data_IF_064364514068
#
_entry.id   IF_064364514068
#
_cell.length_a   1.000
_cell.length_b   1.000
_cell.length_c   1.000
_cell.angle_alpha   90.00
_cell.angle_beta   90.00
_cell.angle_gamma   90.00
#
_symmetry.space_group_name_H-M   'P 1'
#
loop_
_entity.id
_entity.type
_entity.pdbx_description
1 polymer ?
#
# COMPACT_ATOMS: atom_id res chain seq x y z
N UNK A 1 -24.21 -12.42 7.79
CA UNK A 1 -23.22 -12.90 8.21
C UNK A 1 -22.98 -13.80 6.55
N UNK A 2 -23.67 -14.83 6.09
CA UNK A 2 -23.60 -15.01 5.02
C UNK A 2 -23.72 -14.88 3.65
N UNK A 3 -24.05 -13.63 3.12
CA UNK A 3 -23.71 -12.92 2.29
C UNK A 3 -22.27 -12.21 2.02
N UNK A 4 -21.32 -11.95 2.78
CA UNK A 4 -20.39 -11.80 2.68
C UNK A 4 -19.17 -12.53 2.31
N UNK A 5 -20.11 -14.21 3.08
CA UNK A 5 -18.70 -15.07 2.61
C UNK A 5 -18.77 -15.92 1.14
N UNK A 6 -20.37 -15.54 1.02
CA UNK A 6 -20.34 -15.83 -0.73
C UNK A 6 -19.44 -14.90 -1.74
N UNK A 7 -19.52 -13.39 -1.34
CA UNK A 7 -18.76 -12.36 -1.80
C UNK A 7 -17.42 -12.62 -2.01
N UNK A 8 -16.69 -12.53 -0.93
CA UNK A 8 -15.38 -13.28 -0.27
C UNK A 8 -15.05 -14.14 -1.36
N UNK A 9 -15.82 -15.32 -1.77
CA UNK A 9 -15.72 -16.63 -2.49
C UNK A 9 -15.77 -16.10 -4.15
N UNK A 10 -16.98 -15.51 -4.42
CA UNK A 10 -16.87 -15.20 -5.88
C UNK A 10 -15.79 -14.17 -5.97
N UNK A 11 -14.84 -13.30 -5.51
CA UNK A 11 -14.13 -12.43 -5.70
C UNK A 11 -13.20 -13.38 -5.72
N UNK A 12 -12.39 -14.08 -5.00
CA UNK A 12 -11.73 -15.02 -5.47
C UNK A 12 -11.56 -16.13 -6.45
N UNK A 13 -13.10 -16.52 -6.57
CA UNK A 13 -13.58 -17.14 -7.96
C UNK A 13 -13.07 -16.32 -9.35
N UNK A 14 -13.51 -14.82 -9.44
CA UNK A 14 -13.42 -14.25 -10.33
C UNK A 14 -11.76 -13.52 -10.36
N UNK A 15 -10.85 -13.21 -9.61
CA UNK A 15 -9.30 -13.05 -9.17
C UNK A 15 -9.05 -14.43 -9.60
N UNK A 16 -9.11 -15.47 -9.64
CA UNK A 16 -8.13 -16.58 -10.54
C UNK A 16 -8.55 -16.85 -12.22
N UNK A 17 -9.82 -16.47 -11.99
CA UNK A 17 -9.99 -16.63 -13.55
C UNK A 17 -9.35 -15.17 -14.02
N UNK A 18 -9.45 -14.28 -14.19
CA UNK A 18 -8.91 -12.79 -14.67
C UNK A 18 -7.10 -13.47 -14.38
N UNK A 19 -6.27 -14.10 -14.07
CA UNK A 19 -5.72 -14.21 -13.84
C UNK A 19 -4.74 -15.78 -14.61
N UNK A 20 -5.88 -16.85 -14.87
CA UNK A 20 -5.84 -17.52 -15.86
C UNK A 20 -5.93 -16.75 -17.33
N UNK A 21 -7.13 -16.06 -17.82
CA UNK A 21 -6.87 -14.86 -18.89
C UNK A 21 -5.69 -14.48 -19.04
N UNK A 22 -4.96 -13.69 -18.31
CA UNK A 22 -3.78 -13.30 -18.22
C UNK A 22 -2.48 -13.51 -18.31
N UNK A 23 -2.75 -15.15 -17.80
CA UNK A 23 -1.84 -16.36 -18.42
C UNK A 23 -2.04 -16.48 -19.48
N UNK A 24 -2.93 -16.74 -20.01
CA UNK A 24 -3.10 -17.36 -21.40
C UNK A 24 -3.17 -16.17 -22.53
N UNK A 25 -2.96 -15.23 -22.44
CA UNK A 25 -3.16 -13.44 -22.88
C UNK A 25 -1.58 -13.85 -23.44
N UNK A 26 -0.70 -14.03 -22.70
CA UNK A 26 1.18 -14.01 -22.13
C UNK A 26 0.99 -15.35 -23.20
N UNK A 27 0.97 -16.24 -23.66
CA UNK A 27 1.08 -17.19 -24.51
C UNK A 27 0.58 -17.17 -25.92
N UNK A 28 -0.78 -16.86 -26.37
CA UNK A 28 -0.94 -16.77 -27.29
C UNK A 28 -2.90 -15.54 -27.71
N UNK A 29 -2.75 -15.24 -28.74
CA UNK A 29 -3.72 -14.47 -28.96
C UNK A 29 -5.09 -14.76 -28.74
N UNK A 30 -5.95 -14.30 -27.72
CA UNK A 30 -7.53 -14.52 -27.41
C UNK A 30 -8.07 -14.21 -29.15
N UNK A 31 -9.17 -15.26 -28.76
CA UNK A 31 -10.28 -14.36 -29.77
C UNK A 31 -11.26 -13.41 -29.31
N UNK A 32 -12.26 -13.22 -30.11
CA UNK A 32 -12.72 -11.84 -29.97
C UNK A 32 -13.94 -12.30 -28.92
N UNK A 33 -14.07 -13.76 -29.17
CA UNK A 33 -15.15 -13.96 -27.95
C UNK A 33 -14.40 -14.19 -26.12
N UNK A 34 -13.57 -14.32 -26.66
CA UNK A 34 -12.16 -14.87 -25.00
C UNK A 34 -12.14 -13.41 -24.68
N UNK A 35 -11.90 -13.16 -25.43
CA UNK A 35 -11.53 -11.24 -25.09
C UNK A 35 -13.00 -10.64 -24.76
N UNK A 36 -13.99 -10.74 -24.93
CA UNK A 36 -15.20 -10.51 -24.09
C UNK A 36 -15.77 -11.20 -22.71
N UNK A 37 -15.49 -12.17 -22.84
CA UNK A 37 -15.26 -13.31 -21.85
C UNK A 37 -14.38 -12.67 -20.33
N UNK A 38 -13.15 -12.31 -20.69
CA UNK A 38 -12.09 -11.59 -19.87
C UNK A 38 -12.67 -10.36 -20.07
N UNK A 39 -13.06 -9.79 -20.42
CA UNK A 39 -13.83 -7.99 -20.11
C UNK A 39 -14.63 -8.10 -19.52
N UNK A 40 -15.80 -9.16 -19.23
CA UNK A 40 -16.81 -9.21 -18.71
C UNK A 40 -16.47 -9.49 -17.25
N UNK A 41 -15.67 -10.42 -16.98
CA UNK A 41 -15.02 -10.90 -15.37
C UNK A 41 -13.61 -9.84 -14.93
N UNK A 42 -13.38 -8.96 -15.35
CA UNK A 42 -12.69 -7.93 -15.38
C UNK A 42 -13.50 -6.94 -14.74
N UNK A 43 -14.77 -6.28 -15.46
CA UNK A 43 -15.86 -5.47 -15.16
C UNK A 43 -16.69 -5.93 -14.12
N UNK A 44 -17.20 -6.89 -13.82
CA UNK A 44 -17.61 -7.84 -12.50
C UNK A 44 -16.47 -7.45 -10.93
N UNK A 45 -15.14 -8.13 -11.82
CA UNK A 45 -13.97 -7.79 -10.62
C UNK A 45 -13.99 -6.57 -9.83
N UNK A 46 -13.88 -5.13 -10.70
CA UNK A 46 -13.74 -3.96 -10.86
C UNK A 46 -14.79 -3.89 -9.65
N UNK A 47 -15.90 -4.14 -10.01
CA UNK A 47 -17.10 -3.40 -9.11
C UNK A 47 -17.62 -4.45 -8.54
N UNK A 48 -17.20 -5.46 -7.77
CA UNK A 48 -16.96 -6.13 -6.65
C UNK A 48 -15.75 -5.21 -5.90
N UNK A 49 -15.04 -4.91 -6.81
CA UNK A 49 -13.68 -3.99 -5.34
C UNK A 49 -14.44 -2.60 -5.15
N UNK A 50 -15.36 -2.29 -6.03
CA UNK A 50 -15.69 -0.12 -5.84
C UNK A 50 -16.89 -0.61 -4.74
N UNK A 51 -17.66 -1.93 -4.67
CA UNK A 51 -19.11 -2.13 -3.81
C UNK A 51 -18.02 -2.06 -2.22
N UNK A 52 -17.03 -2.87 -2.18
CA UNK A 52 -16.25 -3.24 -0.71
C UNK A 52 -15.42 -2.11 -0.35
N UNK A 53 -15.25 -0.94 -1.22
CA UNK A 53 -14.25 0.56 -0.97
C UNK A 53 -15.42 0.95 -0.16
N UNK A 54 -16.35 1.08 -1.29
CA UNK A 54 -17.47 1.70 -0.45
C UNK A 54 -17.95 1.60 0.95
N UNK A 55 -18.53 -0.01 0.97
CA UNK A 55 -18.36 -0.23 2.27
C UNK A 55 -17.70 -0.35 3.55
N UNK A 56 -16.16 -0.34 3.14
CA UNK A 56 -15.59 -0.13 3.99
C UNK A 56 -15.35 1.39 4.65
N UNK A 57 -15.60 2.38 3.86
CA UNK A 57 -15.48 3.94 3.69
C UNK A 57 -16.77 4.09 4.43
N UNK A 58 -18.32 3.21 4.36
CA UNK A 58 -19.29 3.48 5.06
C UNK A 58 -19.02 3.20 6.72
N UNK A 59 -18.65 2.11 7.16
CA UNK A 59 -18.20 1.41 8.12
C UNK A 59 -17.38 2.26 8.73
N UNK A 60 -16.18 2.71 8.31
CA UNK A 60 -15.50 3.32 9.43
C UNK A 60 -16.33 4.69 9.63
N UNK A 61 -16.92 5.74 8.43
CA UNK A 61 -17.77 6.81 8.88
C UNK A 61 -18.94 6.32 10.06
N UNK A 62 -19.56 5.44 10.11
CA UNK A 62 -20.51 4.57 11.05
C UNK A 62 -19.45 4.56 12.67
N UNK A 63 -18.33 3.76 12.31
CA UNK A 63 -17.62 3.87 13.69
C UNK A 63 -17.04 5.44 14.16
N UNK A 64 -16.62 6.18 12.93
CA UNK A 64 -16.47 7.68 13.50
C UNK A 64 -17.33 8.23 14.65
N UNK A 65 -18.73 8.34 13.63
CA UNK A 65 -19.89 8.94 13.81
C UNK A 65 -20.35 8.22 15.79
N UNK A 66 -20.24 7.14 15.56
CA UNK A 66 -20.64 6.33 17.23
C UNK A 66 -19.53 6.59 18.19
N UNK A 67 -18.00 6.44 17.79
CA UNK A 67 -16.89 6.67 19.19
C UNK A 67 -16.62 7.94 19.26
N UNK A 68 -16.81 8.72 18.13
CA UNK A 68 -15.90 9.92 18.17
C UNK A 68 -14.94 10.12 18.62
N UNK A 69 -14.30 10.71 19.87
CA UNK A 69 -12.73 10.89 19.95
C UNK A 69 -12.48 10.18 20.85
N UNK A 70 -13.48 9.05 21.08
CA UNK A 70 -13.12 7.41 21.54
C UNK A 70 -12.46 6.59 21.02
N UNK A 71 -12.18 6.81 19.30
CA UNK A 71 -11.94 6.33 18.42
C UNK A 71 -10.49 5.97 18.60
N UNK A 72 -10.00 5.93 19.82
CA UNK A 72 -8.19 5.54 20.23
C UNK A 72 -7.41 4.22 19.89
N UNK A 73 -7.99 3.36 19.85
CA UNK A 73 -7.84 2.09 18.85
C UNK A 73 -7.08 2.62 17.48
N UNK A 74 -8.25 3.44 16.98
CA UNK A 74 -7.60 3.53 15.38
C UNK A 74 -6.08 4.06 15.81
N UNK A 75 -6.17 5.27 16.03
CA UNK A 75 -4.63 5.72 16.65
C UNK A 75 -3.62 5.69 17.02
N UNK A 76 -4.21 4.70 17.86
CA UNK A 76 -2.74 3.63 18.13
C UNK A 76 -2.54 2.72 17.22
N UNK A 77 -3.78 2.25 16.75
CA UNK A 77 -2.83 1.26 15.80
C UNK A 77 -2.18 1.89 14.77
N UNK A 78 -2.58 3.08 13.86
CA UNK A 78 -2.07 3.75 13.26
C UNK A 78 -0.60 4.33 13.51
N UNK A 79 -0.59 4.90 14.84
CA UNK A 79 0.59 5.28 15.15
C UNK A 79 1.80 4.16 15.66
N UNK A 80 1.24 3.04 15.96
CA UNK A 80 2.14 1.72 16.10
C UNK A 80 2.82 1.65 15.05
N UNK A 81 1.71 1.23 13.43
CA UNK A 81 2.10 1.00 12.12
C UNK A 81 3.04 2.28 11.85
N UNK A 82 2.74 3.54 12.32
CA UNK A 82 4.25 4.33 11.79
C UNK A 82 5.67 4.58 12.21
N UNK A 83 5.46 3.97 13.34
CA UNK A 83 6.42 3.66 14.43
C UNK A 83 7.23 2.61 14.10
N UNK A 84 6.52 1.22 13.63
CA UNK A 84 7.14 0.12 12.92
C UNK A 84 8.19 0.51 11.87
N UNK A 85 7.02 0.99 10.89
CA UNK A 85 7.59 1.24 9.42
C UNK A 85 8.75 2.27 9.15
N UNK A 86 8.78 3.59 10.33
CA UNK A 86 9.71 4.31 10.08
C UNK A 86 10.65 4.05 10.92
N UNK A 87 10.64 3.15 11.46
CA UNK A 87 11.88 2.37 12.44
C UNK A 87 13.28 2.15 11.97
N UNK A 88 14.16 2.76 12.02
CA UNK A 88 15.75 2.46 11.21
C UNK A 88 16.27 1.85 12.40
N UNK A 89 16.72 0.89 11.59
CA UNK A 89 17.19 -0.68 12.44
C UNK A 89 18.73 -0.32 12.55
N UNK A 90 19.31 0.08 11.11
CA UNK A 90 20.20 0.09 10.98
C UNK A 90 20.73 1.09 9.41
N UNK A 91 21.81 2.00 9.31
CA UNK A 91 22.35 2.31 8.12
C UNK A 91 23.62 1.81 7.69
N UNK A 92 23.81 1.54 6.56
CA UNK A 92 24.98 1.23 5.77
C UNK A 92 25.76 2.50 5.51
N UNK A 93 26.88 2.93 6.65
CA UNK A 93 28.18 3.77 6.00
C UNK A 93 29.23 3.29 5.54
N UNK A 94 29.41 3.82 4.11
CA UNK A 94 30.43 2.49 3.91
C UNK A 94 30.41 1.20 3.64
N UNK A 95 31.49 0.27 4.45
CA UNK A 95 31.73 -1.18 3.91
C UNK A 95 30.92 -1.36 5.67
N UNK A 96 30.37 -1.03 6.36
CA UNK A 96 29.93 -0.82 7.53
C UNK A 96 28.33 -1.01 7.97
N UNK A 97 27.86 -1.86 8.69
CA UNK A 97 26.41 -1.58 8.83
C UNK A 97 26.40 -1.19 10.24
N UNK A 98 26.18 0.02 10.66
CA UNK A 98 25.97 0.98 11.75
C UNK A 98 24.39 0.88 12.48
N UNK A 99 24.32 -0.43 13.73
CA UNK A 99 22.90 -0.45 13.99
C UNK A 99 22.90 0.77 15.53
N UNK A 100 23.71 1.33 16.00
CA UNK A 100 24.07 1.64 17.27
C UNK A 100 23.17 3.18 17.07
N UNK A 101 21.96 3.41 17.53
CA UNK A 101 21.28 4.42 17.53
C UNK A 101 22.21 6.21 17.58
N UNK A 102 22.91 6.29 19.02
CA UNK A 102 23.55 7.68 18.73
C UNK A 102 24.78 7.40 17.36
N UNK A 103 25.17 5.63 17.23
CA UNK A 103 25.67 6.99 15.63
C UNK A 103 25.33 6.68 14.42
N UNK A 104 24.29 6.31 14.47
CA UNK A 104 23.42 6.25 13.72
C UNK A 104 22.69 8.24 13.19
N UNK A 105 22.17 8.62 14.59
CA UNK A 105 21.78 10.01 14.69
C UNK A 105 23.29 11.20 14.30
N UNK A 106 24.35 10.71 14.64
CA UNK A 106 25.65 11.45 14.09
C UNK A 106 25.93 11.24 12.35
N UNK A 107 25.62 10.73 11.97
CA UNK A 107 25.92 9.84 10.53
C UNK A 107 24.61 10.49 9.53
N UNK A 108 23.32 10.90 10.32
CA UNK A 108 22.37 11.29 9.65
C UNK A 108 22.57 12.68 9.60
N UNK A 109 22.89 13.00 10.74
CA UNK A 109 23.18 15.05 10.99
C UNK A 109 24.61 15.07 9.81
N UNK A 110 25.77 14.84 9.97
CA UNK A 110 26.72 14.94 9.00
C UNK A 110 26.35 14.76 7.61
N UNK A 111 25.26 13.79 7.14
CA UNK A 111 25.20 13.57 6.16
C UNK A 111 24.04 14.80 4.95
N UNK A 112 23.24 15.77 6.34
CA UNK A 112 22.52 16.51 5.95
C UNK A 112 23.16 17.59 6.19
N UNK A 113 23.71 18.01 6.85
CA UNK A 113 24.64 19.03 6.95
C UNK A 113 25.37 19.58 5.88
N UNK A 114 26.37 18.39 4.97
CA UNK A 114 27.12 18.17 3.61
C UNK A 114 26.22 18.57 2.80
N UNK A 115 24.79 17.78 2.56
CA UNK A 115 23.61 18.21 1.87
C UNK A 115 23.06 19.48 1.48
N UNK A 116 23.01 19.87 2.91
CA UNK A 116 22.63 21.68 2.45
C UNK A 116 23.52 22.26 2.64
N UNK A 117 25.15 22.40 2.55
CA UNK A 117 25.89 22.98 2.18
C UNK A 117 26.11 22.90 1.05
N UNK A 118 26.14 21.99 0.09
CA UNK A 118 26.07 21.78 -1.57
C UNK A 118 24.74 22.98 -1.87
N UNK A 119 23.46 22.36 -1.56
CA UNK A 119 22.58 23.28 -2.14
C UNK A 119 22.85 24.65 -2.13
N UNK A 120 23.35 25.33 -0.94
CA UNK A 120 23.68 26.31 -0.56
C UNK A 120 24.76 26.76 -1.90
N UNK A 121 25.91 25.76 -1.97
CA UNK A 121 26.74 26.39 -2.74
C UNK A 121 26.13 26.29 -4.80
N UNK A 122 25.40 25.66 -4.66
CA UNK A 122 24.51 25.27 -5.90
C UNK A 122 24.05 26.50 -5.93
N UNK A 123 22.82 26.86 -5.52
CA UNK A 123 21.99 28.60 -5.57
C UNK A 123 22.69 29.74 -5.37
N UNK A 124 24.59 29.43 -5.21
CA UNK A 124 25.08 30.62 -4.97
C UNK A 124 25.71 31.09 -6.16
N UNK A 125 25.81 29.52 -6.97
CA UNK A 125 26.87 29.77 -8.62
C UNK A 125 25.66 29.87 -9.89
N UNK A 126 24.22 29.91 -9.57
CA UNK A 126 23.66 30.35 -10.60
C UNK A 126 23.17 31.72 -10.79
#
# INVERSE_FOLDING_TARGET
MQRKGTENRKFGELEEECAAWDSISETRVLSEEERLLWGYAKNDLFRLEEERRVDLAQKSRSRWAALGDDNTAYFHGYLKHRAVSNRINGIQVGNEWVSEPEQIKEHARRFFEILAAIDSAMSVAA
#
